data_IF_925065842448
#
_entry.id   IF_925065842448
#
_cell.length_a   1.000
_cell.length_b   1.000
_cell.length_c   1.000
_cell.angle_alpha   90.00
_cell.angle_beta   90.00
_cell.angle_gamma   90.00
#
_symmetry.space_group_name_H-M   'P 1'
#
loop_
_entity.id
_entity.type
_entity.pdbx_description
1 polymer ?
#
# COMPACT_ATOMS: atom_id res chain seq x y z
N UNK A 1 44.45 -11.21 -6.27
CA UNK A 1 42.71 -11.97 -6.48
C UNK A 1 41.91 -11.13 -6.12
N UNK A 2 41.42 -10.67 -6.65
CA UNK A 2 39.80 -9.81 -5.96
C UNK A 2 38.74 -10.54 -5.68
N UNK A 3 38.21 -9.92 -3.80
CA UNK A 3 37.35 -10.41 -3.60
C UNK A 3 35.92 -10.28 -4.38
N UNK A 4 35.24 -10.85 -5.49
CA UNK A 4 34.22 -10.43 -5.48
C UNK A 4 33.17 -10.81 -4.50
N UNK A 5 32.83 -9.51 -3.60
CA UNK A 5 31.95 -9.77 -2.76
C UNK A 5 30.67 -10.20 -3.47
N UNK A 6 30.34 -11.34 -3.79
CA UNK A 6 29.07 -11.57 -4.43
C UNK A 6 27.86 -10.55 -3.83
N UNK A 7 27.35 -9.37 -4.93
CA UNK A 7 26.28 -8.28 -4.21
C UNK A 7 25.36 -8.84 -3.79
N UNK A 8 24.76 -8.40 -2.78
CA UNK A 8 23.77 -9.67 -1.91
C UNK A 8 22.86 -8.86 -2.89
N UNK A 9 22.20 -8.38 -3.55
CA UNK A 9 21.19 -8.04 -4.25
C UNK A 9 21.12 -8.76 -5.58
N UNK A 10 19.93 -8.35 -6.30
CA UNK A 10 19.70 -8.94 -7.92
C UNK A 10 20.37 -8.00 -8.87
N UNK A 11 20.34 -6.72 -8.16
CA UNK A 11 20.54 -5.44 -9.17
C UNK A 11 22.31 -4.73 -8.37
N UNK A 12 23.00 -4.04 -9.65
CA UNK A 12 23.88 -3.61 -8.73
C UNK A 12 23.62 -2.18 -8.61
N UNK A 13 24.13 -1.52 -8.22
CA UNK A 13 24.54 -0.06 -7.44
C UNK A 13 23.98 1.03 -8.57
N UNK A 14 24.19 0.86 -10.05
CA UNK A 14 24.21 1.42 -11.21
C UNK A 14 23.23 1.02 -12.04
N UNK A 15 23.40 -0.32 -11.75
CA UNK A 15 21.16 -0.93 -12.29
C UNK A 15 20.36 0.21 -12.59
N UNK A 16 19.67 0.27 -13.35
CA UNK A 16 18.51 1.43 -13.27
C UNK A 16 17.36 1.38 -12.75
N UNK A 17 17.01 1.83 -11.62
CA UNK A 17 15.50 1.29 -10.95
C UNK A 17 14.61 1.95 -11.33
N UNK A 18 13.65 2.01 -11.84
CA UNK A 18 12.25 2.77 -12.23
C UNK A 18 11.63 2.45 -10.63
N UNK A 19 10.87 4.08 -10.21
CA UNK A 19 10.09 3.35 -9.14
C UNK A 19 8.60 4.94 -10.20
N UNK A 20 7.49 4.11 -10.40
CA UNK A 20 6.15 4.76 -10.44
C UNK A 20 5.33 5.04 -9.31
N UNK A 21 4.92 6.03 -9.34
CA UNK A 21 4.21 6.82 -8.15
C UNK A 21 5.11 6.73 -7.11
N UNK A 22 6.32 7.76 -7.56
CA UNK A 22 7.55 7.92 -6.96
C UNK A 22 7.28 9.51 -6.03
N UNK A 23 6.28 10.51 -6.67
CA UNK A 23 5.79 11.45 -5.30
C UNK A 23 4.88 10.94 -4.84
N UNK A 24 4.65 9.92 -4.15
CA UNK A 24 3.36 9.31 -3.48
C UNK A 24 4.15 9.85 -2.32
N UNK A 25 3.12 9.24 -1.03
CA UNK A 25 3.87 9.19 0.32
C UNK A 25 4.51 8.23 0.67
N UNK A 26 4.22 7.02 0.51
CA UNK A 26 5.68 5.64 -0.17
C UNK A 26 6.34 5.95 -0.95
N UNK A 27 6.29 6.34 -2.20
CA UNK A 27 6.94 6.23 -3.48
C UNK A 27 8.14 7.32 -3.09
N UNK A 28 8.16 8.38 -2.28
CA UNK A 28 9.31 9.48 -2.40
C UNK A 28 10.15 8.86 -0.77
N UNK A 29 9.75 8.56 -0.17
CA UNK A 29 10.30 8.23 0.99
C UNK A 29 11.12 6.55 0.70
N UNK A 30 10.77 5.74 -0.28
CA UNK A 30 11.43 4.49 -1.26
C UNK A 30 12.37 5.04 -2.43
N UNK A 31 12.56 6.10 -2.39
CA UNK A 31 13.41 6.89 -3.21
C UNK A 31 14.59 7.58 -2.65
N UNK A 32 14.28 7.98 -1.18
CA UNK A 32 15.40 8.63 -0.18
C UNK A 32 15.90 6.90 0.27
N UNK A 33 14.84 5.78 0.36
CA UNK A 33 15.85 4.86 1.36
C UNK A 33 16.24 4.10 0.47
N UNK A 34 16.59 4.09 -0.89
CA UNK A 34 17.24 3.75 -2.25
C UNK A 34 18.53 4.29 -2.52
N UNK A 35 18.22 5.34 -2.61
CA UNK A 35 19.67 6.24 -2.12
C UNK A 35 20.96 6.20 -1.15
N UNK A 36 20.03 6.33 0.18
CA UNK A 36 20.79 5.65 1.30
C UNK A 36 21.39 4.67 1.41
N UNK A 37 20.73 3.71 0.67
CA UNK A 37 21.38 2.10 0.60
C UNK A 37 21.90 2.48 0.05
N UNK A 38 22.86 3.25 -1.12
CA UNK A 38 23.59 3.53 -2.02
C UNK A 38 23.51 3.42 -3.61
N UNK A 39 22.35 2.94 -3.73
CA UNK A 39 21.49 3.01 -5.55
C UNK A 39 21.56 4.67 -5.94
N UNK A 40 22.47 4.59 -7.10
CA UNK A 40 22.41 5.64 -8.06
C UNK A 40 21.92 6.11 -9.14
N UNK A 41 21.51 4.79 -10.12
CA UNK A 41 20.65 4.91 -11.04
C UNK A 41 19.18 4.81 -10.93
N UNK A 42 18.26 6.13 -10.86
CA UNK A 42 17.12 6.15 -10.57
C UNK A 42 16.08 6.95 -11.20
N UNK A 43 15.00 6.57 -11.87
CA UNK A 43 14.03 7.31 -12.48
C UNK A 43 12.96 7.00 -12.18
N UNK A 44 12.49 8.24 -11.49
CA UNK A 44 11.14 8.30 -10.85
C UNK A 44 10.02 9.01 -11.75
N UNK A 45 9.53 8.20 -12.18
CA UNK A 45 7.63 8.17 -12.90
C UNK A 45 7.10 8.74 -12.48
N UNK A 46 6.45 9.87 -12.73
CA UNK A 46 5.36 10.56 -11.98
C UNK A 46 4.38 11.23 -13.64
N UNK A 47 3.29 11.79 -12.64
CA UNK A 47 2.09 12.42 -13.75
C UNK A 47 2.69 14.27 -14.29
N UNK A 48 2.04 14.06 -15.11
CA UNK A 48 2.66 15.73 -15.51
C UNK A 48 2.23 16.57 -14.38
N UNK A 49 0.80 15.77 -14.16
CA UNK A 49 0.30 17.07 -12.79
C UNK A 49 0.82 16.77 -11.13
N UNK A 50 1.72 16.22 -11.45
CA UNK A 50 2.32 15.96 -9.56
C UNK A 50 3.69 16.39 -9.88
N UNK A 51 3.66 17.47 -8.28
CA UNK A 51 4.63 18.14 -7.69
C UNK A 51 5.85 17.52 -7.71
N UNK A 52 6.94 17.48 -7.87
CA UNK A 52 8.44 16.53 -8.35
C UNK A 52 9.05 17.49 -7.04
N UNK A 53 8.95 18.54 -6.99
CA UNK A 53 9.95 19.72 -6.18
C UNK A 53 11.05 18.56 -4.80
N UNK A 54 10.06 17.65 -4.08
CA UNK A 54 10.92 17.09 -3.15
C UNK A 54 11.93 15.68 -3.76
N UNK A 55 11.47 15.04 -4.91
CA UNK A 55 12.39 14.67 -5.45
C UNK A 55 13.46 14.95 -6.88
N UNK A 56 13.63 16.04 -7.55
CA UNK A 56 13.92 16.88 -7.63
C UNK A 56 14.83 17.51 -6.57
N UNK A 57 14.85 17.76 -5.26
CA UNK A 57 15.78 18.05 -4.52
C UNK A 57 16.49 17.04 -4.10
N UNK A 58 16.46 16.03 -4.03
CA UNK A 58 16.53 14.43 -3.73
C UNK A 58 17.67 14.38 -4.70
N UNK A 59 17.89 14.71 -6.23
CA UNK A 59 18.51 14.47 -6.90
C UNK A 59 20.08 15.54 -6.99
N UNK A 60 19.69 16.69 -6.19
CA UNK A 60 20.63 17.76 -6.00
C UNK A 60 20.76 17.39 -4.84
N UNK A 61 20.94 16.62 -3.42
CA UNK A 61 21.24 16.33 -1.94
C UNK A 61 22.43 15.56 -2.31
N UNK A 62 22.25 14.64 -3.04
CA UNK A 62 22.72 13.25 -3.49
C UNK A 62 24.03 13.38 -4.71
N UNK A 63 24.47 14.53 -4.53
CA UNK A 63 26.02 15.15 -5.29
C UNK A 63 27.74 13.46 -4.81
N UNK A 64 27.42 12.72 -5.88
CA UNK A 64 28.80 12.18 -6.14
C UNK A 64 28.18 10.89 -6.97
N UNK A 65 28.03 10.85 -8.20
CA UNK A 65 27.59 10.51 -9.64
C UNK A 65 25.98 9.37 -9.12
N UNK A 66 25.23 9.84 -8.28
CA UNK A 66 23.66 9.94 -8.64
C UNK A 66 23.35 10.39 -9.76
N UNK A 67 21.95 9.72 -10.50
CA UNK A 67 21.51 10.12 -11.47
C UNK A 67 20.02 9.65 -11.02
N UNK A 68 19.14 10.68 -10.76
CA UNK A 68 17.92 10.56 -10.46
C UNK A 68 17.34 11.79 -11.47
N UNK A 69 16.70 10.75 -12.49
CA UNK A 69 15.57 11.44 -13.88
C UNK A 69 14.35 11.44 -13.33
N UNK A 70 13.85 12.36 -13.57
CA UNK A 70 12.02 12.63 -12.75
C UNK A 70 11.96 12.94 -14.76
N UNK A 71 10.68 11.45 -14.97
CA UNK A 71 10.09 11.38 -15.72
C UNK A 71 8.72 11.64 -15.88
N UNK A 72 7.76 12.78 -17.12
CA UNK A 72 6.74 12.85 -16.76
C UNK A 72 6.08 12.51 -17.69
N UNK A 73 4.69 11.47 -17.10
CA UNK A 73 4.15 10.65 -18.13
C UNK A 73 2.63 10.48 -17.72
N UNK A 74 2.05 9.43 -18.75
CA UNK A 74 0.90 9.09 -18.51
C UNK A 74 0.93 7.66 -18.50
N UNK A 75 0.99 6.66 -17.98
CA UNK A 75 0.71 5.37 -17.50
C UNK A 75 -0.52 4.64 -18.04
N UNK A 76 -1.35 5.49 -18.49
CA UNK A 76 -2.36 4.81 -19.89
C UNK A 76 -1.58 5.01 -21.29
N UNK A 77 -1.00 5.84 -21.09
CA UNK A 77 0.00 5.69 -22.30
C UNK A 77 1.01 4.90 -22.59
N UNK A 78 1.12 3.57 -23.79
CA UNK A 78 1.94 2.43 -23.72
C UNK A 78 3.04 3.15 -23.92
N UNK A 79 3.60 4.34 -24.94
CA UNK A 79 4.89 4.65 -25.24
C UNK A 79 5.32 5.24 -23.45
N UNK A 80 4.56 5.89 -23.43
CA UNK A 80 4.96 6.20 -22.14
C UNK A 80 5.90 5.25 -21.12
N UNK A 81 5.22 4.59 -21.19
CA UNK A 81 5.26 3.17 -20.88
C UNK A 81 6.79 2.41 -20.89
N UNK A 82 6.72 2.29 -22.46
CA UNK A 82 7.70 1.78 -23.38
C UNK A 82 9.04 2.75 -22.90
N UNK A 83 8.98 3.98 -23.12
CA UNK A 83 10.11 5.15 -22.60
C UNK A 83 10.75 4.68 -21.17
N UNK A 84 9.34 4.66 -20.40
CA UNK A 84 9.68 4.89 -19.13
C UNK A 84 11.00 3.33 -18.34
N UNK A 85 10.31 2.19 -19.09
CA UNK A 85 10.87 1.02 -18.79
C UNK A 85 12.11 0.68 -19.74
N UNK A 86 12.45 1.55 -20.14
CA UNK A 86 13.57 0.88 -21.23
C UNK A 86 15.01 1.09 -20.25
N UNK A 87 15.56 -0.06 -20.13
CA UNK A 87 16.82 -0.01 -19.72
C UNK A 87 16.90 -0.51 -17.98
N UNK A 88 15.42 -0.50 -17.82
CA UNK A 88 15.18 -0.61 -15.95
C UNK A 88 15.16 -2.35 -15.66
N UNK A 89 16.61 -2.71 -14.82
CA UNK A 89 16.83 -3.65 -14.19
C UNK A 89 15.77 -4.41 -13.23
N UNK A 90 15.12 -3.38 -12.45
CA UNK A 90 14.21 -3.31 -11.31
C UNK A 90 12.95 -2.55 -11.08
N UNK A 91 11.58 -2.77 -10.82
CA UNK A 91 10.72 -1.76 -11.42
C UNK A 91 10.04 -1.99 -9.64
N UNK A 92 9.73 -0.69 -9.06
CA UNK A 92 8.79 -0.82 -7.92
C UNK A 92 7.86 0.30 -8.50
N UNK A 93 6.65 -0.58 -8.60
CA UNK A 93 5.70 -0.13 -8.92
C UNK A 93 4.14 0.54 -7.97
N UNK A 94 4.46 1.90 -7.06
CA UNK A 94 3.75 2.19 -6.36
C UNK A 94 2.18 3.05 -6.49
N UNK A 95 2.30 2.84 -7.88
CA UNK A 95 1.15 3.97 -8.77
C UNK A 95 0.08 3.20 -8.53
N UNK A 96 -1.15 3.51 -8.10
CA UNK A 96 -2.61 3.16 -7.75
C UNK A 96 -3.52 4.43 -7.69
N UNK A 97 -4.39 3.93 -7.82
CA UNK A 97 -5.64 4.89 -7.77
C UNK A 97 -6.15 4.92 -5.97
N UNK A 98 -6.00 5.70 -5.58
CA UNK A 98 -6.33 5.92 -4.42
C UNK A 98 -7.01 7.49 -3.69
N UNK A 99 -8.26 7.53 -3.71
CA UNK A 99 -9.19 8.43 -3.07
C UNK A 99 -9.95 8.64 -4.18
N UNK A 100 -9.66 7.16 -5.32
CA UNK A 100 -11.01 7.48 -6.31
C UNK A 100 -12.19 6.52 -5.87
N UNK A 101 -13.27 7.30 -6.37
CA UNK A 101 -14.76 6.61 -5.49
C UNK A 101 -15.63 5.58 -6.97
N UNK A 102 -14.97 6.12 -7.79
CA UNK A 102 -15.87 4.82 -8.81
C UNK A 102 -15.05 3.65 -8.96
N UNK A 103 -15.14 2.78 -9.82
CA UNK A 103 -15.22 1.22 -9.88
C UNK A 103 -14.40 1.35 -11.42
N UNK A 104 -14.56 2.26 -12.67
CA UNK A 104 -13.95 2.29 -13.67
C UNK A 104 -12.61 3.16 -13.66
N UNK A 105 -12.60 4.67 -13.04
CA UNK A 105 -11.42 4.95 -12.43
C UNK A 105 -10.62 4.20 -11.81
N UNK A 106 -10.63 3.64 -10.79
CA UNK A 106 -10.03 2.98 -10.02
C UNK A 106 -9.04 1.49 -10.97
N UNK A 107 -10.09 1.25 -11.72
CA UNK A 107 -9.84 0.00 -12.93
C UNK A 107 -8.75 0.88 -13.82
N UNK A 108 -9.23 2.13 -14.44
CA UNK A 108 -8.12 2.59 -15.33
C UNK A 108 -7.07 2.90 -14.37
N UNK A 109 -6.69 3.56 -13.45
CA UNK A 109 -5.95 4.04 -12.98
C UNK A 109 -4.83 2.77 -12.17
N UNK A 110 -5.75 1.83 -11.97
CA UNK A 110 -4.24 0.75 -11.34
C UNK A 110 -4.47 0.01 -12.38
N UNK A 111 -5.16 -1.30 -13.02
CA UNK A 111 -5.12 -2.36 -13.61
C UNK A 111 -4.58 -2.14 -15.05
N UNK A 112 -4.85 -1.20 -15.84
CA UNK A 112 -4.96 -0.83 -16.68
C UNK A 112 -2.96 -0.42 -17.02
N UNK A 113 -2.85 0.65 -16.20
CA UNK A 113 -1.89 1.16 -16.08
C UNK A 113 -0.65 0.32 -15.62
N UNK A 114 -1.03 -0.62 -14.60
CA UNK A 114 0.13 -1.95 -14.42
C UNK A 114 0.08 -2.71 -15.74
N UNK A 115 -0.91 -3.18 -16.40
CA UNK A 115 -1.20 -4.08 -17.57
C UNK A 115 0.31 -3.39 -18.57
N UNK A 116 -0.22 -1.78 -18.75
CA UNK A 116 0.46 -1.21 -20.16
C UNK A 116 2.55 -1.64 -19.25
N UNK A 117 2.57 -1.22 -18.26
CA UNK A 117 3.99 -1.26 -17.60
C UNK A 117 4.28 -2.92 -17.80
N UNK A 118 3.51 -3.84 -17.73
CA UNK A 118 4.42 -5.19 -17.34
C UNK A 118 4.25 -5.35 -19.04
N UNK A 119 3.68 -5.00 -20.06
CA UNK A 119 3.69 -5.02 -21.36
C UNK A 119 4.86 -4.78 -21.82
N UNK A 120 5.15 -3.62 -21.42
CA UNK A 120 6.49 -2.50 -21.57
C UNK A 120 7.59 -3.72 -21.03
N UNK A 121 7.70 -3.99 -20.13
CA UNK A 121 8.76 -4.87 -19.62
C UNK A 121 8.90 -6.29 -20.33
N UNK A 122 7.88 -6.65 -20.82
CA UNK A 122 7.65 -8.31 -21.86
C UNK A 122 8.47 -7.41 -22.97
N UNK A 123 8.47 -6.42 -23.59
CA UNK A 123 8.87 -5.89 -24.73
C UNK A 123 10.76 -5.96 -24.40
N UNK A 124 10.82 -4.96 -23.68
CA UNK A 124 12.51 -4.48 -23.32
C UNK A 124 13.17 -5.78 -22.70
N UNK A 125 12.53 -6.70 -22.51
CA UNK A 125 13.08 -8.14 -21.64
C UNK A 125 14.35 -7.49 -20.83
N UNK A 126 14.89 -6.66 -20.15
CA UNK A 126 15.50 -6.49 -19.01
C UNK A 126 15.35 -6.23 -17.49
N UNK A 127 14.05 -6.32 -17.49
CA UNK A 127 13.98 -6.33 -15.86
C UNK A 127 14.01 -7.62 -15.37
N UNK A 128 14.60 -7.59 -14.16
CA UNK A 128 15.18 -8.54 -13.02
C UNK A 128 14.07 -8.74 -12.29
N UNK A 129 13.16 -7.82 -11.67
CA UNK A 129 11.77 -7.99 -10.84
C UNK A 129 10.76 -6.94 -10.86
N UNK A 130 9.85 -7.14 -11.12
CA UNK A 130 8.50 -6.04 -10.73
C UNK A 130 7.78 -5.96 -9.63
N UNK A 131 8.02 -5.37 -8.79
CA UNK A 131 7.81 -5.38 -7.35
C UNK A 131 6.28 -4.48 -7.56
N UNK A 132 5.29 -4.88 -7.39
CA UNK A 132 3.94 -4.59 -7.25
C UNK A 132 3.15 -4.47 -5.47
N UNK A 133 3.11 -2.91 -5.21
CA UNK A 133 2.49 -2.52 -4.12
C UNK A 133 1.57 -2.75 -3.59
N UNK A 134 0.90 -3.58 -3.34
CA UNK A 134 -0.50 -4.05 -3.28
C UNK A 134 -1.30 -3.89 -1.71
N UNK A 135 -2.08 -4.01 -1.10
CA UNK A 135 -2.35 -3.70 0.16
C UNK A 135 -3.08 -5.28 0.96
N UNK A 136 -3.40 -5.21 2.21
CA UNK A 136 -4.34 -6.09 2.70
C UNK A 136 -5.72 -5.83 2.80
N UNK A 137 -6.08 -4.74 1.93
CA UNK A 137 -7.82 -4.22 1.59
C UNK A 137 -8.02 -5.25 0.70
N UNK A 138 -7.27 -6.19 -0.12
CA UNK A 138 -7.44 -7.19 -1.23
C UNK A 138 -7.87 -8.78 -0.38
N UNK A 139 -7.48 -8.88 0.90
CA UNK A 139 -8.27 -9.99 1.62
C UNK A 139 -9.31 -10.31 1.89
N UNK A 140 -9.80 -11.40 1.61
CA UNK A 140 -11.64 -11.42 2.46
C UNK A 140 -11.15 -12.27 3.75
N UNK A 141 -12.10 -11.85 4.87
CA UNK A 141 -12.41 -12.18 5.95
C UNK A 141 -13.48 -12.90 6.49
N UNK A 142 -14.39 -12.80 4.89
CA UNK A 142 -15.82 -13.54 5.61
C UNK A 142 -15.86 -14.83 5.72
N UNK A 143 -15.18 -16.06 5.20
CA UNK A 143 -14.95 -17.14 5.95
C UNK A 143 -13.70 -17.71 7.17
N UNK A 144 -13.44 -16.68 6.97
CA UNK A 144 -12.28 -16.35 8.71
C UNK A 144 -13.13 -16.48 9.92
N UNK A 145 -12.59 -17.10 10.36
CA UNK A 145 -12.84 -17.35 12.19
C UNK A 145 -12.42 -15.90 13.08
N UNK A 146 -13.29 -15.62 14.16
CA UNK A 146 -12.89 -14.09 14.66
C UNK A 146 -11.84 -14.36 15.59
N UNK A 147 -10.87 -13.27 15.32
CA UNK A 147 -9.46 -13.77 15.62
C UNK A 147 -8.32 -14.20 14.88
N UNK A 148 -9.01 -14.82 14.36
CA UNK A 148 -7.94 -15.89 13.29
C UNK A 148 -6.55 -14.88 13.10
N UNK A 149 -5.75 -15.61 12.39
CA UNK A 149 -4.64 -14.71 12.31
C UNK A 149 -4.35 -14.72 10.22
N UNK A 150 -4.65 -13.51 9.53
CA UNK A 150 -4.02 -13.09 8.61
C UNK A 150 -2.69 -13.05 8.06
N UNK A 151 -2.60 -13.93 7.10
CA UNK A 151 -1.01 -14.44 6.51
C UNK A 151 -1.62 -14.26 5.13
N UNK A 152 -0.60 -14.75 4.37
CA UNK A 152 -0.30 -15.03 2.51
C UNK A 152 -1.29 -15.96 2.23
N UNK A 153 -1.56 -17.06 3.03
CA UNK A 153 -2.42 -18.15 2.87
C UNK A 153 -3.46 -17.69 2.66
N UNK A 154 -4.06 -16.24 3.04
CA UNK A 154 -5.72 -16.54 3.65
C UNK A 154 -5.94 -15.79 2.33
N UNK A 155 -7.49 -16.17 1.60
CA UNK A 155 -7.85 -15.85 0.30
C UNK A 155 -8.14 -14.46 -0.14
N UNK A 156 -7.87 -14.02 -1.01
CA UNK A 156 -7.85 -12.92 -2.15
C UNK A 156 -9.57 -12.70 -1.80
N UNK A 157 -9.97 -11.49 -1.96
CA UNK A 157 -11.83 -11.26 -2.11
C UNK A 157 -11.90 -11.64 -3.65
N UNK A 158 -13.23 -12.91 -4.15
CA UNK A 158 -13.71 -13.08 -5.11
C UNK A 158 -14.23 -12.28 -5.74
N UNK A 159 -15.19 -11.37 -5.19
CA UNK A 159 -16.10 -10.53 -5.69
C UNK A 159 -16.04 -9.22 -5.19
N UNK A 160 -14.43 -8.74 -5.42
CA UNK A 160 -14.43 -7.43 -5.00
C UNK A 160 -15.66 -6.27 -5.07
N UNK A 161 -16.43 -6.02 -6.38
CA UNK A 161 -17.08 -5.05 -7.09
C UNK A 161 -18.31 -5.13 -5.88
N UNK A 162 -18.86 -6.64 -5.37
CA UNK A 162 -19.19 -7.15 -4.26
C UNK A 162 -19.10 -6.00 -2.73
N UNK A 163 -17.94 -5.86 -2.40
CA UNK A 163 -17.52 -4.82 -1.24
C UNK A 163 -18.01 -3.80 -1.37
N UNK A 164 -18.33 -2.81 -2.37
CA UNK A 164 -18.52 -1.34 -2.33
C UNK A 164 -17.44 -0.84 -2.18
N UNK A 165 -16.19 -1.16 -2.06
CA UNK A 165 -14.75 -0.46 -1.81
C UNK A 165 -13.71 -0.17 -3.59
N UNK A 166 -14.10 0.81 -4.14
CA UNK A 166 -13.43 0.92 -5.57
C UNK A 166 -12.01 0.56 -5.26
N UNK A 167 -11.11 0.95 -4.17
CA UNK A 167 -9.71 0.96 -4.22
C UNK A 167 -9.31 -0.75 -4.01
N UNK A 168 -10.15 -1.66 -3.32
CA UNK A 168 -10.57 -3.08 -2.81
C UNK A 168 -10.87 -3.87 -4.19
N UNK A 169 -11.09 -3.38 -4.99
CA UNK A 169 -11.73 -3.86 -6.32
C UNK A 169 -10.02 -3.71 -7.52
N UNK A 170 -9.92 -2.69 -7.23
CA UNK A 170 -8.14 -2.17 -8.09
C UNK A 170 -7.26 -2.92 -7.89
N UNK A 171 -6.61 -2.82 -6.54
CA UNK A 171 -6.15 -4.14 -5.88
C UNK A 171 -6.17 -5.61 -5.85
N UNK A 172 -7.24 -5.97 -6.05
CA UNK A 172 -7.67 -7.14 -6.39
C UNK A 172 -7.08 -7.69 -7.53
N UNK A 173 -8.01 -6.72 -8.49
CA UNK A 173 -7.49 -6.95 -10.20
C UNK A 173 -6.15 -6.79 -10.49
N UNK A 174 -5.25 -5.74 -9.69
CA UNK A 174 -3.88 -5.61 -9.92
C UNK A 174 -2.88 -6.53 -9.75
N UNK A 175 -3.83 -7.38 -8.48
CA UNK A 175 -2.47 -8.22 -7.95
C UNK A 175 -3.10 -9.86 -9.09
N UNK A 176 -4.30 -9.67 -9.51
CA UNK A 176 -4.34 -11.06 -10.56
C UNK A 176 -3.87 -10.94 -11.63
N UNK A 177 -3.42 -9.55 -12.17
CA UNK A 177 -3.21 -8.98 -13.55
C UNK A 177 -1.38 -9.53 -13.39
N UNK A 178 -0.91 -8.84 -12.25
CA UNK A 178 0.88 -9.49 -12.33
C UNK A 178 0.88 -10.67 -11.77
N UNK A 179 0.33 -11.32 -11.43
CA UNK A 179 -0.09 -12.61 -10.99
C UNK A 179 0.11 -13.62 -12.36
N UNK A 180 -1.14 -13.33 -13.39
CA UNK A 180 -1.33 -13.85 -14.86
C UNK A 180 0.11 -13.37 -15.57
N UNK A 181 0.64 -12.50 -15.81
CA UNK A 181 2.12 -12.41 -16.51
C UNK A 181 3.11 -12.80 -16.07
N UNK A 182 3.28 -12.99 -14.71
CA UNK A 182 4.42 -14.09 -14.17
C UNK A 182 4.16 -15.09 -14.68
N UNK A 183 2.94 -15.92 -14.40
CA UNK A 183 2.50 -17.70 -15.28
C UNK A 183 2.93 -17.34 -16.33
N UNK A 184 2.07 -16.74 -17.04
CA UNK A 184 1.81 -16.66 -18.59
C UNK A 184 3.33 -16.66 -19.35
N UNK A 185 3.51 -15.87 -18.88
CA UNK A 185 5.20 -14.75 -19.54
C UNK A 185 6.59 -14.96 -19.04
N UNK A 186 6.42 -15.39 -17.55
CA UNK A 186 7.84 -15.54 -16.79
C UNK A 186 8.31 -14.71 -16.67
N UNK A 187 7.50 -13.57 -16.27
CA UNK A 187 7.79 -11.81 -15.48
C UNK A 187 8.35 -12.37 -14.18
N UNK A 188 9.34 -12.11 -13.75
CA UNK A 188 10.09 -12.22 -11.93
C UNK A 188 8.92 -11.14 -11.40
N UNK A 189 8.40 -11.43 -10.42
CA UNK A 189 7.81 -10.37 -9.87
C UNK A 189 7.39 -10.84 -8.33
N UNK A 190 7.27 -9.86 -7.78
CA UNK A 190 6.83 -9.81 -5.88
C UNK A 190 5.73 -8.86 -5.73
N UNK A 191 4.61 -9.68 -4.89
CA UNK A 191 3.58 -8.28 -4.85
C UNK A 191 4.06 -8.30 -3.13
N UNK A 192 4.21 -6.72 -3.10
CA UNK A 192 3.84 -6.19 -1.14
C UNK A 192 2.64 -6.07 -0.18
N UNK A 193 2.02 -6.52 -0.23
CA UNK A 193 0.67 -5.82 0.75
C UNK A 193 1.14 -5.71 1.91
N UNK A 194 1.23 -4.06 2.28
CA UNK A 194 1.20 -3.36 3.46
C UNK A 194 -0.46 -3.42 4.20
N UNK A 195 -0.35 -3.18 5.48
CA UNK A 195 -1.48 -2.71 6.11
C UNK A 195 -1.90 -1.38 6.00
N UNK A 196 -1.96 -0.41 6.93
CA UNK A 196 -2.38 0.98 6.89
C UNK A 196 -0.77 1.40 6.91
N UNK A 197 -0.21 1.79 6.10
CA UNK A 197 0.79 2.87 5.94
C UNK A 197 0.59 4.22 6.76
N UNK A 198 0.93 4.40 7.72
CA UNK A 198 0.60 5.92 8.95
C UNK A 198 2.17 6.52 9.09
N UNK A 199 2.16 7.89 9.18
CA UNK A 199 3.81 8.35 9.15
C UNK A 199 3.01 10.06 8.74
N UNK A 200 4.37 10.98 9.08
CA UNK A 200 4.03 12.27 8.68
C UNK A 200 4.06 12.28 6.93
N UNK A 201 2.84 13.05 6.29
CA UNK A 201 2.04 13.45 5.43
C UNK A 201 1.55 12.09 5.42
N UNK A 202 0.65 11.38 6.01
CA UNK A 202 -0.65 10.58 5.67
C UNK A 202 -1.68 10.64 7.13
N UNK A 203 -1.75 11.81 7.64
CA UNK A 203 -2.38 12.19 8.44
C UNK A 203 -4.13 11.95 8.59
N UNK A 204 -4.62 11.27 9.86
CA UNK A 204 -5.70 11.22 9.69
C UNK A 204 -6.63 10.00 10.71
N UNK A 205 -7.31 9.75 10.87
CA UNK A 205 -8.05 8.38 11.36
C UNK A 205 -8.43 7.28 10.33
N UNK A 206 -7.65 6.20 10.51
CA UNK A 206 -8.25 5.26 9.34
C UNK A 206 -9.48 4.61 9.36
N UNK A 207 -10.30 4.39 8.73
CA UNK A 207 -11.34 3.83 8.33
C UNK A 207 -11.40 2.48 9.41
N UNK A 208 -10.68 1.74 9.46
CA UNK A 208 -10.54 0.26 10.64
C UNK A 208 -10.78 1.24 12.10
N UNK A 209 -10.80 2.59 12.42
CA UNK A 209 -11.18 2.52 13.80
C UNK A 209 -12.47 3.10 13.91
N UNK A 210 -13.33 3.28 12.73
CA UNK A 210 -14.95 4.20 12.42
C UNK A 210 -15.13 4.73 11.21
N UNK A 211 -16.47 6.04 11.73
CA UNK A 211 -16.02 6.76 10.98
C UNK A 211 -17.18 7.87 11.32
N UNK A 212 -17.11 9.17 10.56
CA UNK A 212 -17.10 10.43 11.13
C UNK A 212 -19.00 10.96 10.01
N UNK A 213 -19.31 10.83 11.24
CA UNK A 213 -20.90 11.26 10.45
C UNK A 213 -21.44 12.45 11.19
N UNK A 214 -22.07 13.53 10.98
CA UNK A 214 -22.68 14.22 11.37
C UNK A 214 -22.22 15.12 12.33
N UNK A 215 -20.58 15.36 12.82
CA UNK A 215 -19.99 16.35 13.82
C UNK A 215 -19.51 14.85 14.76
N UNK A 216 -20.38 13.82 14.60
CA UNK A 216 -19.74 12.85 15.94
C UNK A 216 -19.07 11.89 14.69
N UNK A 217 -17.92 11.13 15.73
CA UNK A 217 -17.46 9.89 15.75
C UNK A 217 -18.04 8.47 15.70
N UNK A 218 -18.57 7.79 14.39
CA UNK A 218 -18.74 6.38 15.27
C UNK A 218 -17.48 5.66 15.14
N UNK A 219 -17.21 4.94 16.38
CA UNK A 219 -16.41 4.28 17.11
C UNK A 219 -16.22 2.59 16.69
N UNK A 220 -16.24 1.50 14.99
CA UNK A 220 -16.71 0.18 14.80
C UNK A 220 -15.98 -0.50 14.98
N UNK A 221 -14.50 -0.11 15.29
CA UNK A 221 -13.46 -0.95 15.73
C UNK A 221 -13.30 -1.53 16.61
N UNK A 222 -13.62 -1.16 17.54
CA UNK A 222 -13.79 -1.18 19.07
C UNK A 222 -12.20 -2.07 19.58
N UNK A 223 -12.02 -3.08 19.93
CA UNK A 223 -10.75 -4.03 20.15
C UNK A 223 -10.08 -4.72 19.24
N UNK A 224 -10.94 -4.47 18.10
CA UNK A 224 -10.56 -5.18 16.74
C UNK A 224 -8.38 -4.29 16.75
N UNK A 225 -7.75 -5.35 16.21
CA UNK A 225 -6.17 -4.92 16.03
C UNK A 225 -6.17 -4.17 14.41
N UNK A 226 -5.54 -2.86 14.57
CA UNK A 226 -5.59 -2.02 13.28
C UNK A 226 -3.79 -2.98 12.67
N UNK A 227 -4.06 -3.13 11.72
CA UNK A 227 -2.70 -3.66 10.78
C UNK A 227 -1.89 -2.41 10.59
N UNK A 228 -1.48 -1.76 11.55
CA UNK A 228 -0.34 -0.50 11.24
C UNK A 228 1.25 -1.19 10.47
N UNK A 229 1.61 -0.20 9.95
CA UNK A 229 3.17 0.17 9.57
C UNK A 229 3.61 1.04 9.45
N UNK A 230 4.32 1.67 10.00
CA UNK A 230 5.37 2.76 9.66
C UNK A 230 5.63 3.11 8.30
N UNK A 231 5.58 4.27 7.95
CA UNK A 231 6.28 5.03 6.64
C UNK A 231 7.56 3.66 6.43
N UNK A 232 8.36 4.07 7.17
CA UNK A 232 9.73 3.76 7.08
C UNK A 232 10.10 2.38 7.00
N UNK A 233 9.39 1.63 7.94
CA UNK A 233 9.54 0.25 7.80
C UNK A 233 8.72 -0.60 7.16
N UNK A 234 7.59 0.36 6.17
CA UNK A 234 7.20 -0.25 5.37
C UNK A 234 7.80 0.11 4.00
N UNK A 235 8.55 0.80 3.61
CA UNK A 235 9.58 1.32 2.59
C UNK A 235 10.46 0.01 2.79
N UNK A 236 11.26 0.26 4.04
CA UNK A 236 12.42 -0.90 4.01
C UNK A 236 11.47 -2.34 4.00
N UNK A 237 10.54 -2.61 3.91
CA UNK A 237 10.03 -3.84 3.83
C UNK A 237 10.17 -4.28 2.27
N UNK A 238 9.60 -3.19 1.60
CA UNK A 238 9.15 -3.11 -0.01
C UNK A 238 10.82 -2.96 -0.60
N UNK A 239 11.81 -2.31 -0.57
CA UNK A 239 13.17 -2.14 -1.01
C UNK A 239 13.71 -3.62 -0.45
N UNK A 240 13.81 -4.14 0.47
CA UNK A 240 14.12 -5.53 0.11
C UNK A 240 13.31 -6.57 -0.13
N UNK A 241 12.10 -6.47 -0.79
CA UNK A 241 11.36 -7.13 -1.58
C UNK A 241 11.74 -6.68 -2.67
N UNK A 242 12.57 -5.83 -2.78
CA UNK A 242 13.02 -5.70 -4.57
C UNK A 242 14.08 -6.58 -4.82
N UNK A 243 15.33 -6.08 -3.76
CA UNK A 243 16.62 -6.04 -4.01
C UNK A 243 16.70 -7.97 -3.54
N UNK A 244 15.87 -8.56 -2.69
CA UNK A 244 16.33 -9.92 -2.07
C UNK A 244 16.58 -11.31 -3.10
N UNK A 245 17.75 -11.74 -3.47
CA UNK A 245 17.66 -13.04 -4.00
C UNK A 245 16.52 -14.12 -4.27
N UNK A 246 15.74 -15.12 -4.94
CA UNK A 246 15.03 -16.26 -4.31
C UNK A 246 14.13 -16.01 -3.75
N UNK A 247 13.49 -15.34 -4.36
CA UNK A 247 11.83 -15.26 -3.70
C UNK A 247 10.66 -14.48 -5.25
N UNK A 248 11.14 -14.63 -6.02
CA UNK A 248 10.18 -14.49 -7.22
C UNK A 248 8.84 -14.98 -7.70
N UNK A 249 8.16 -14.82 -7.34
CA UNK A 249 6.13 -14.82 -7.82
C UNK A 249 5.73 -15.19 -5.62
N UNK A 250 6.35 -14.58 -5.30
CA UNK A 250 6.09 -14.30 -3.32
C UNK A 250 5.63 -13.24 -3.87
N UNK A 251 4.32 -13.88 -2.80
CA UNK A 251 3.56 -12.22 -2.02
C UNK A 251 4.19 -12.34 -0.58
N UNK A 252 4.08 -10.59 0.12
CA UNK A 252 4.76 -10.82 1.22
C UNK A 252 3.77 -9.57 1.98
N UNK A 253 3.10 -9.72 2.92
CA UNK A 253 2.46 -8.99 4.20
C UNK A 253 3.44 -7.93 4.98
N UNK A 254 3.04 -7.04 5.28
CA UNK A 254 3.75 -5.96 5.81
C UNK A 254 3.03 -5.40 6.96
N UNK A 255 3.76 -5.13 8.01
CA UNK A 255 2.63 -5.29 9.04
C UNK A 255 3.96 -4.92 10.52
N UNK A 256 3.96 -3.73 11.31
CA UNK A 256 4.91 -3.57 12.18
C UNK A 256 4.46 -4.51 13.37
N UNK A 257 5.19 -4.75 14.45
CA UNK A 257 5.44 -5.30 15.56
C UNK A 257 4.02 -4.36 16.62
N UNK A 258 3.36 -5.10 17.70
CA UNK A 258 2.56 -4.48 18.52
C UNK A 258 1.49 -3.93 18.68
N UNK A 259 0.95 -4.35 17.22
CA UNK A 259 -0.37 -3.24 16.60
C UNK A 259 -1.38 -2.89 17.86
N UNK A 260 -1.42 -1.81 17.77
CA UNK A 260 -2.69 -0.73 18.79
C UNK A 260 -4.09 -2.14 18.05
N UNK A 261 -5.19 -2.11 19.59
CA UNK A 261 -6.10 -1.95 18.87
C UNK A 261 -6.92 -0.24 18.84
N UNK A 262 -8.24 -0.56 17.71
CA UNK A 262 -8.85 0.53 17.94
C UNK A 262 -9.16 1.45 18.79
N UNK A 263 -9.28 0.72 19.74
CA UNK A 263 -9.45 1.34 20.81
C UNK A 263 -8.69 2.59 21.43
N UNK A 264 -7.47 1.45 21.27
CA UNK A 264 -6.45 2.48 22.32
C UNK A 264 -5.50 3.29 21.08
N UNK A 265 -5.89 3.32 19.60
CA UNK A 265 -5.01 4.48 18.43
C UNK A 265 -6.28 5.39 18.87
N UNK A 266 -7.54 5.07 18.76
CA UNK A 266 -8.72 6.31 19.10
C UNK A 266 -8.60 7.10 20.46
N UNK A 267 -8.11 6.69 21.61
CA UNK A 267 -7.67 7.41 22.59
C UNK A 267 -6.27 7.91 22.50
N UNK A 268 -5.32 7.44 22.54
CA UNK A 268 -3.68 8.05 21.81
C UNK A 268 -4.26 9.29 21.09
N UNK A 269 -5.39 9.36 19.61
CA UNK A 269 -5.27 10.29 18.90
C UNK A 269 -6.03 11.70 19.74
N UNK A 270 -6.86 10.98 20.66
CA UNK A 270 -8.02 11.94 21.44
C UNK A 270 -6.90 12.72 22.48
N UNK A 271 -6.22 12.11 23.00
CA UNK A 271 -5.18 12.61 23.78
C UNK A 271 -3.96 13.51 22.91
N UNK A 272 -3.43 13.19 21.78
CA UNK A 272 -2.21 13.83 21.59
C UNK A 272 -2.69 15.00 20.40
N UNK A 273 -3.57 14.71 19.67
CA UNK A 273 -4.19 15.72 18.38
C UNK A 273 -5.15 16.53 18.80
N UNK A 274 -6.38 16.22 19.13
CA UNK A 274 -7.46 17.15 19.31
C UNK A 274 -8.55 16.06 19.83
N UNK A 275 -9.39 16.61 20.80
CA UNK A 275 -10.88 16.41 21.90
C UNK A 275 -11.88 16.50 21.03
N UNK A 276 -13.15 15.30 20.87
CA UNK A 276 -14.07 15.00 19.65
C UNK A 276 -14.89 13.74 20.70
N UNK A 277 -16.23 14.17 19.98
CA UNK A 277 -17.06 13.35 20.70
C UNK A 277 -16.85 12.14 19.65
N UNK A 278 -16.96 10.69 20.27
CA UNK A 278 -17.08 9.73 19.70
C UNK A 278 -18.29 8.48 20.45
N UNK A 279 -19.03 7.70 19.79
CA UNK A 279 -19.52 7.07 20.04
C UNK A 279 -19.35 5.49 19.86
N UNK A 280 -19.17 4.53 20.76
CA UNK A 280 -18.68 3.35 20.35
C UNK A 280 -20.06 2.38 19.79
N UNK A 281 -20.05 1.77 18.51
CA UNK A 281 -21.03 1.39 18.24
C UNK A 281 -20.71 -0.68 18.28
N UNK A 282 -21.54 -0.92 19.33
CA UNK A 282 -21.12 -2.44 19.29
C UNK A 282 -21.50 -3.43 17.93
N UNK A 283 -20.54 -4.54 17.64
CA UNK A 283 -20.74 -5.38 16.50
C UNK A 283 -21.69 -5.62 16.11
N UNK A 284 -22.64 -6.28 17.01
CA UNK A 284 -23.89 -6.63 16.76
C UNK A 284 -24.92 -5.46 16.06
N UNK A 285 -24.93 -4.44 16.79
CA UNK A 285 -25.66 -2.84 15.77
C UNK A 285 -25.16 -2.62 14.40
N UNK A 286 -23.77 -2.48 14.49
CA UNK A 286 -23.24 -1.86 13.53
C UNK A 286 -22.83 -3.29 12.09
N UNK A 287 -23.09 -4.32 12.47
CA UNK A 287 -23.61 -5.51 11.70
C UNK A 287 -24.95 -5.80 11.04
N UNK A 288 -25.72 -5.77 12.22
CA UNK A 288 -27.29 -5.37 11.60
C UNK A 288 -27.68 -4.08 10.39
N UNK A 289 -27.12 -3.11 11.27
CA UNK A 289 -27.05 -1.67 9.96
C UNK A 289 -26.65 -2.18 8.38
N UNK A 290 -25.78 -3.00 8.42
CA UNK A 290 -24.95 -3.59 6.93
C UNK A 290 -25.79 -4.19 6.43
N UNK A 291 -26.93 -4.89 7.15
CA UNK A 291 -27.97 -6.32 7.24
C UNK A 291 -29.25 -5.25 6.14
N UNK A 292 -29.81 -4.24 6.96
CA UNK A 292 -30.58 -3.68 6.72
C UNK A 292 -30.50 -2.64 5.55
N UNK A 293 -28.98 -2.41 5.34
CA UNK A 293 -28.75 -1.43 4.30
C UNK A 293 -28.77 -2.26 3.05
N UNK A 294 -28.24 -3.92 3.03
CA UNK A 294 -27.85 -4.18 1.71
C UNK A 294 -29.47 -4.25 1.44
N UNK A 295 -30.70 -5.03 2.45
CA UNK A 295 -31.72 -5.52 2.08
C UNK A 295 -32.76 -4.77 1.47
N UNK A 296 -32.02 -2.80 1.47
CA UNK A 296 -33.04 -1.80 1.44
C UNK A 296 -32.59 -1.90 0.22
N UNK A 297 -31.30 -1.60 -0.04
CA UNK A 297 -30.40 -1.11 -1.01
C UNK A 297 -31.17 -2.12 -2.80
N UNK A 298 -31.34 -3.45 -2.15
CA UNK A 298 -31.75 -4.61 -2.91
C UNK A 298 -33.21 -4.67 -3.42
N UNK A 299 -34.69 -3.98 -2.64
CA UNK A 299 -35.29 -3.55 -2.41
C UNK A 299 -35.86 -2.57 -2.97
N UNK A 300 -34.85 -1.52 -2.89
CA UNK A 300 -34.81 0.08 -3.78
C UNK A 300 -34.55 -0.36 -5.14
N UNK A 301 -33.57 -1.83 -5.85
CA UNK A 301 -32.89 -1.70 -6.79
C UNK A 301 -31.89 -0.54 -7.20
N UNK A 302 -31.38 -0.35 -6.25
CA UNK A 302 -30.00 0.07 -5.87
C UNK A 302 -29.85 1.88 -5.62
N UNK A 303 -31.32 1.91 -5.70
CA UNK A 303 -31.67 4.16 -5.63
C UNK A 303 -30.56 4.31 -4.59
N UNK A 304 -30.25 3.82 -3.55
CA UNK A 304 -28.77 3.94 -2.29
C UNK A 304 -27.76 2.39 -2.70
N UNK A 305 -26.63 2.71 -3.30
CA UNK A 305 -25.85 1.45 -2.87
C UNK A 305 -25.22 1.17 -1.74
N UNK A 306 -25.22 -0.03 -1.70
CA UNK A 306 -25.02 -0.34 -0.12
C UNK A 306 -23.64 -0.30 -0.08
N UNK A 307 -23.21 0.96 0.61
CA UNK A 307 -21.49 1.70 0.36
C UNK A 307 -21.32 1.11 1.82
N UNK A 308 -22.09 1.08 3.05
CA UNK A 308 -21.97 0.11 4.03
C UNK A 308 -22.40 -1.33 4.37
N UNK A 309 -21.65 -2.56 3.71
CA UNK A 309 -22.34 -3.64 3.95
C UNK A 309 -21.06 -4.99 4.67
N UNK A 310 -21.74 -5.69 4.40
CA UNK A 310 -21.58 -7.12 5.68
C UNK A 310 -19.97 -7.29 5.02
N UNK A 311 -19.45 -7.60 3.72
CA UNK A 311 -18.36 -7.36 3.32
C UNK A 311 -16.96 -6.68 3.74
N UNK A 312 -17.58 -5.43 3.75
CA UNK A 312 -16.62 -4.58 3.87
C UNK A 312 -16.57 -4.45 5.41
N UNK A 313 -17.64 -4.46 6.51
CA UNK A 313 -17.59 -5.02 7.81
C UNK A 313 -16.57 -6.04 8.00
N UNK A 314 -16.84 -7.14 7.26
CA UNK A 314 -15.50 -7.98 7.56
C UNK A 314 -13.86 -7.73 7.34
N UNK A 315 -14.46 -7.36 6.69
CA UNK A 315 -12.44 -6.75 6.42
C UNK A 315 -12.30 -5.68 6.92
N UNK A 316 -13.13 -4.53 7.67
CA UNK A 316 -12.34 -3.73 8.43
C UNK A 316 -12.29 -3.87 9.99
N UNK A 317 -13.53 -4.73 10.25
CA UNK A 317 -14.08 -4.69 11.74
C UNK A 317 -14.62 -6.24 12.38
N UNK A 318 -14.30 -7.73 11.79
CA UNK A 318 -14.22 -9.08 12.03
C UNK A 318 -13.48 -9.28 13.46
N UNK A 319 -12.43 -8.37 13.77
CA UNK A 319 -11.38 -8.77 14.68
C UNK A 319 -10.39 -9.72 14.28
N UNK A 320 -9.00 -9.35 13.58
CA UNK A 320 -8.61 -9.77 12.95
C UNK A 320 -6.79 -9.38 13.44
N UNK A 321 -6.14 -10.74 13.35
CA UNK A 321 -4.54 -10.87 13.84
C UNK A 321 -4.24 -10.68 13.02
N UNK A 322 -2.93 -10.42 12.42
CA UNK A 322 -2.03 -10.40 11.58
C UNK A 322 -0.97 -10.81 11.65
N UNK A 323 -0.52 -11.17 11.09
CA UNK A 323 1.40 -12.07 10.64
C UNK A 323 2.20 -11.38 9.65
N UNK A 324 3.36 -11.30 10.23
CA UNK A 324 4.52 -10.51 9.37
C UNK A 324 6.24 -11.30 9.55
N UNK A 325 5.55 -12.73 9.70
CA UNK A 325 6.55 -13.86 9.83
C UNK A 325 6.99 -14.36 8.77
N UNK A 326 6.48 -14.25 7.41
CA UNK A 326 7.00 -14.24 6.39
C UNK A 326 7.86 -13.59 5.46
N UNK A 327 7.56 -12.33 5.94
CA UNK A 327 8.61 -10.85 5.53
C UNK A 327 9.83 -11.11 5.84
N UNK A 328 9.53 -11.55 7.81
CA UNK A 328 11.02 -11.45 8.47
C UNK A 328 11.58 -12.89 7.67
N UNK A 329 11.12 -14.07 8.04
CA UNK A 329 12.36 -15.06 7.62
C UNK A 329 12.34 -15.03 6.22
N UNK A 330 11.90 -14.62 5.25
CA UNK A 330 11.87 -14.64 3.55
C UNK A 330 12.99 -13.76 3.54
N UNK A 331 12.92 -12.17 3.87
CA UNK A 331 13.40 -11.04 3.64
C UNK A 331 14.45 -11.10 4.88
N UNK A 332 14.36 -11.49 6.08
CA UNK A 332 15.21 -10.65 7.26
C UNK A 332 14.96 -9.34 7.67
N UNK A 333 13.51 -9.09 7.46
CA UNK A 333 13.10 -7.74 7.72
C UNK A 333 12.63 -7.70 9.27
N UNK A 334 13.42 -6.59 9.80
CA UNK A 334 12.66 -6.12 11.24
C UNK A 334 12.06 -4.74 11.19
N UNK A 335 10.96 -4.49 11.53
CA UNK A 335 10.79 -2.79 11.56
C UNK A 335 11.32 -2.11 12.43
N UNK A 336 12.34 -1.47 12.04
CA UNK A 336 13.54 -0.65 12.50
C UNK A 336 12.90 0.19 13.83
N UNK A 337 11.50 1.11 13.15
CA UNK A 337 10.95 1.90 14.44
C UNK A 337 9.97 1.00 15.07
N UNK A 338 10.38 1.54 16.20
CA UNK A 338 9.25 0.56 17.60
C UNK A 338 7.76 1.14 17.01
N UNK A 339 6.60 0.62 16.98
CA UNK A 339 5.27 1.49 17.16
C UNK A 339 4.71 2.61 17.87
N UNK A 340 5.20 2.18 19.36
CA UNK A 340 5.02 3.08 20.12
C UNK A 340 5.62 4.63 19.51
N UNK A 341 7.30 4.31 19.14
CA UNK A 341 7.35 5.82 18.44
C UNK A 341 7.02 6.30 17.47
N UNK A 342 7.05 5.44 15.91
CA UNK A 342 6.46 5.44 15.07
C UNK A 342 4.85 6.38 15.38
N UNK A 343 3.88 6.34 16.39
CA UNK A 343 2.85 6.58 16.57
C UNK A 343 2.74 7.76 17.39
N UNK A 344 3.69 8.30 18.01
CA UNK A 344 4.36 9.17 18.71
C UNK A 344 4.40 10.48 17.83
N UNK A 345 5.43 10.19 16.44
CA UNK A 345 5.98 10.94 15.34
C UNK A 345 4.54 11.40 14.55
N UNK A 346 3.78 10.28 14.32
CA UNK A 346 2.33 10.54 13.68
C UNK A 346 1.20 11.29 14.20
N UNK A 347 1.49 11.35 15.68
CA UNK A 347 0.16 12.18 16.64
C UNK A 347 0.63 13.39 16.65
N UNK A 348 1.88 13.45 16.75
CA UNK A 348 2.53 14.98 16.35
C UNK A 348 2.23 15.37 14.99
N UNK A 349 2.68 14.36 14.09
CA UNK A 349 2.51 15.31 12.76
C UNK A 349 0.84 15.79 12.78
N UNK A 350 0.26 14.43 12.98
CA UNK A 350 -1.42 15.14 12.65
C UNK A 350 -2.05 16.09 13.16
N UNK A 351 -1.11 16.84 15.18
CA UNK A 351 -1.07 18.20 15.34
C UNK A 351 -1.28 19.07 15.03
N UNK A 352 0.59 19.09 14.32
CA UNK A 352 0.93 20.23 13.79
C UNK A 352 0.26 20.27 12.23
N UNK A 353 -0.15 19.75 11.92
CA UNK A 353 -1.05 19.67 10.53
C UNK A 353 -2.74 20.79 11.06
N UNK A 354 -3.34 20.15 11.89
CA UNK A 354 -4.55 20.52 12.41
C UNK A 354 -4.40 22.16 13.03
N UNK A 355 -3.04 22.35 13.09
CA UNK A 355 -2.43 23.72 13.93
C UNK A 355 -2.41 24.56 12.59
N UNK A 356 -1.88 24.22 11.66
CA UNK A 356 -1.95 25.00 10.07
C UNK A 356 -2.78 25.07 9.05
N UNK A 357 -4.20 24.44 9.47
CA UNK A 357 -5.25 23.92 9.04
C UNK A 357 -6.56 25.16 9.54
#
# INVERSE_FOLDING_TARGET
MSQTELDPFIVGRDDLILVTGATGFIGSRLVENLLERGFRNLRCFTRASSEAARIEDLSVCHRNGTRVEVVKGNLLSREDCAAATEGAALIFHLAAARGEKSFPDAFLNSVVTTRNLLEACLRHRCVRRFVNVSSFAVYTNTQKRRRGVLDESCPVEKHPELRGDAYCFAKVKQDEIVNEYGKRFGLPYVIVRPGYVYGPGNEGITGRVGVGTFGLFLHLGGSNTIPFTYVDNCVDAITLAGLKKRIDGEVFNVVDDDLPSSKQFLHLYKQNVRRFKSIYVPHVISYALCALWENYSSWSEGQLPPVFNRRGWHAFWKKTRYSNEKVKTSLGWTPAVPTTEGLTIYLRSCREKLLHA
#
